data_IF_445318993223
#
_entry.id   IF_445318993223
#
_cell.length_a   1.000
_cell.length_b   1.000
_cell.length_c   1.000
_cell.angle_alpha   90.00
_cell.angle_beta   90.00
_cell.angle_gamma   90.00
#
_symmetry.space_group_name_H-M   'P 1'
#
loop_
_entity.id
_entity.type
_entity.pdbx_description
1 polymer ?
#
# COMPACT_ATOMS: atom_id res chain seq x y z
N UNK A 1 -12.73 -52.64 -4.35
CA UNK A 1 -13.98 -52.74 -3.99
C UNK A 1 -14.65 -52.48 -2.71
N UNK A 2 -14.99 -50.73 -3.01
CA UNK A 2 -15.50 -50.71 -1.69
C UNK A 2 -15.97 -48.93 -2.33
N UNK A 3 -18.14 -48.74 -2.40
CA UNK A 3 -18.52 -47.78 -2.85
C UNK A 3 -18.63 -47.03 -1.54
N UNK A 4 -18.93 -45.71 -2.03
CA UNK A 4 -18.91 -44.26 -1.03
C UNK A 4 -19.79 -43.55 -2.02
N UNK A 5 -20.44 -43.05 -2.46
CA UNK A 5 -21.97 -42.55 -2.44
C UNK A 5 -21.80 -41.41 -2.41
N UNK A 6 -21.84 -40.27 -3.66
CA UNK A 6 -21.90 -38.82 -3.36
C UNK A 6 -23.15 -38.49 -3.14
N UNK A 7 -23.83 -37.73 -1.94
CA UNK A 7 -25.09 -36.93 -1.69
C UNK A 7 -25.41 -35.17 -2.20
N UNK A 8 -26.09 -35.05 -3.08
CA UNK A 8 -26.60 -33.94 -3.84
C UNK A 8 -27.61 -33.17 -3.01
N UNK A 9 -27.28 -32.34 -2.52
CA UNK A 9 -28.45 -31.44 -1.87
C UNK A 9 -28.91 -30.16 -2.85
N UNK A 10 -30.33 -30.62 -3.20
CA UNK A 10 -30.89 -29.15 -4.19
C UNK A 10 -31.58 -28.50 -3.02
N UNK A 11 -31.39 -26.89 -3.05
CA UNK A 11 -31.98 -26.28 -2.37
C UNK A 11 -33.77 -26.02 -3.15
N UNK A 12 -34.40 -25.91 -2.62
CA UNK A 12 -36.13 -25.30 -3.32
C UNK A 12 -36.25 -23.67 -2.46
N UNK A 13 -36.10 -22.87 -3.10
CA UNK A 13 -36.46 -21.44 -2.83
C UNK A 13 -37.70 -21.26 -3.40
N UNK A 14 -38.53 -21.10 -2.06
CA UNK A 14 -40.25 -20.76 -2.07
C UNK A 14 -40.42 -19.22 -1.75
N UNK A 15 -40.69 -18.07 -2.84
CA UNK A 15 -40.95 -16.84 -2.63
C UNK A 15 -42.77 -16.84 -2.18
N UNK A 16 -42.96 -16.09 -1.20
CA UNK A 16 -44.27 -15.52 -1.20
C UNK A 16 -44.93 -14.94 -2.31
N UNK A 17 -46.64 -14.76 -2.76
CA UNK A 17 -46.80 -14.30 -3.84
C UNK A 17 -47.30 -12.59 -3.14
N UNK A 18 -47.46 -12.09 -4.23
CA UNK A 18 -47.95 -10.63 -4.43
C UNK A 18 -49.53 -10.45 -4.58
N UNK A 19 -49.76 -9.70 -4.03
CA UNK A 19 -51.70 -9.18 -4.04
C UNK A 19 -51.40 -7.86 -3.88
N UNK A 20 -51.80 -6.80 -4.73
CA UNK A 20 -51.77 -5.08 -4.66
C UNK A 20 -53.02 -4.84 -3.91
N UNK A 21 -53.62 -3.71 -4.48
CA UNK A 21 -55.06 -3.03 -4.39
C UNK A 21 -55.04 -1.64 -3.48
N UNK A 22 -55.07 -0.70 -3.48
CA UNK A 22 -55.48 0.40 -3.60
C UNK A 22 -56.59 0.90 -2.17
N UNK A 23 -56.34 1.97 -2.10
CA UNK A 23 -57.34 2.91 -1.29
C UNK A 23 -57.38 3.31 0.54
N UNK A 24 -56.89 4.64 0.68
CA UNK A 24 -57.86 5.79 1.28
C UNK A 24 -58.92 5.38 2.46
N UNK A 25 -57.72 6.29 3.64
CA UNK A 25 -59.35 6.79 4.63
C UNK A 25 -57.75 6.91 5.81
N UNK A 26 -58.06 8.29 6.23
CA UNK A 26 -57.26 9.11 7.60
C UNK A 26 -58.03 8.72 8.70
N UNK A 27 -57.26 8.71 9.64
CA UNK A 27 -57.55 9.16 11.46
C UNK A 27 -57.50 7.68 12.66
N UNK A 28 -56.13 7.61 13.23
CA UNK A 28 -56.38 7.70 14.81
C UNK A 28 -55.86 6.94 15.48
N UNK A 29 -55.01 7.43 16.39
CA UNK A 29 -54.28 6.96 17.50
C UNK A 29 -55.27 6.60 18.35
N UNK A 30 -55.29 5.72 19.34
CA UNK A 30 -54.95 5.78 20.67
C UNK A 30 -53.99 4.37 21.36
N UNK A 31 -54.06 4.24 22.64
CA UNK A 31 -52.71 4.14 23.27
C UNK A 31 -52.18 2.95 23.74
N UNK A 32 -51.03 3.24 24.51
CA UNK A 32 -50.04 2.15 24.84
C UNK A 32 -50.69 1.03 25.94
N UNK A 33 -50.32 0.08 25.59
CA UNK A 33 -50.60 -1.31 25.83
C UNK A 33 -49.16 -2.05 25.85
N UNK A 34 -48.92 -1.95 27.14
CA UNK A 34 -47.71 -2.82 27.56
C UNK A 34 -47.49 -4.18 27.45
N UNK A 35 -47.02 -4.62 25.99
CA UNK A 35 -46.81 -6.43 25.74
C UNK A 35 -46.27 -6.58 27.34
N UNK A 36 -46.76 -7.13 28.02
CA UNK A 36 -45.89 -8.75 29.11
C UNK A 36 -45.32 -9.38 27.56
N UNK A 37 -44.12 -9.96 27.38
CA UNK A 37 -43.58 -11.19 26.30
C UNK A 37 -43.92 -12.23 27.53
N UNK A 38 -44.53 -13.26 27.82
CA UNK A 38 -44.46 -14.33 28.26
C UNK A 38 -43.66 -15.45 27.56
N UNK A 39 -42.94 -15.37 27.41
CA UNK A 39 -41.92 -16.42 26.78
C UNK A 39 -41.77 -17.84 27.53
N UNK A 40 -42.96 -18.55 26.30
CA UNK A 40 -42.94 -20.35 26.54
C UNK A 40 -41.41 -20.68 26.36
N UNK A 41 -40.61 -21.63 27.37
CA UNK A 41 -39.77 -22.08 27.50
C UNK A 41 -39.85 -23.37 26.38
N UNK A 42 -39.93 -23.49 25.53
CA UNK A 42 -39.72 -24.58 25.27
C UNK A 42 -37.82 -25.32 24.84
N UNK A 43 -37.70 -25.90 25.85
CA UNK A 43 -36.34 -26.85 25.45
C UNK A 43 -35.96 -27.38 24.76
N UNK A 44 -35.61 -26.61 24.04
CA UNK A 44 -34.51 -27.74 22.76
C UNK A 44 -33.11 -27.65 23.67
N UNK A 45 -32.46 -28.82 24.00
CA UNK A 45 -31.70 -29.45 24.57
C UNK A 45 -30.59 -29.37 23.15
N UNK A 46 -29.62 -28.32 23.09
CA UNK A 46 -28.58 -27.88 22.97
C UNK A 46 -27.64 -28.38 23.73
N UNK A 47 -27.36 -29.45 23.11
CA UNK A 47 -25.51 -30.04 23.48
C UNK A 47 -24.51 -29.11 23.28
N UNK A 48 -24.76 -27.62 23.47
CA UNK A 48 -23.40 -27.08 23.65
C UNK A 48 -21.94 -28.37 24.59
N UNK A 49 -21.19 -28.76 23.78
CA UNK A 49 -19.93 -28.36 24.78
C UNK A 49 -18.88 -27.06 24.91
N UNK A 50 -19.33 -26.65 26.09
CA UNK A 50 -18.20 -26.04 26.16
C UNK A 50 -16.63 -26.41 25.79
N UNK A 51 -16.08 -25.46 25.89
CA UNK A 51 -14.78 -25.46 24.66
C UNK A 51 -14.45 -25.40 23.40
N UNK A 52 -14.48 -24.05 22.97
CA UNK A 52 -14.12 -23.88 21.48
C UNK A 52 -13.10 -22.62 21.92
N UNK A 53 -11.94 -22.36 22.49
CA UNK A 53 -11.02 -21.50 22.38
C UNK A 53 -10.53 -22.08 20.52
N UNK A 54 -10.46 -20.68 20.54
CA UNK A 54 -9.56 -20.53 18.79
C UNK A 54 -7.68 -21.43 19.24
N UNK A 55 -7.93 -22.32 18.35
CA UNK A 55 -6.16 -23.06 18.71
C UNK A 55 -5.69 -22.21 18.44
N UNK A 56 -4.11 -22.02 19.23
CA UNK A 56 -3.27 -21.11 18.47
C UNK A 56 -2.78 -21.75 16.92
N UNK A 57 -2.52 -20.77 16.26
CA UNK A 57 -2.08 -21.09 15.07
C UNK A 57 -0.67 -21.92 15.13
N UNK A 58 -0.88 -23.30 14.61
CA UNK A 58 0.47 -24.18 14.89
C UNK A 58 1.97 -23.72 14.05
N UNK A 59 1.21 -23.27 12.86
CA UNK A 59 2.02 -22.63 11.74
C UNK A 59 2.99 -20.96 12.90
N UNK A 60 2.61 -20.58 13.68
CA UNK A 60 3.40 -20.00 14.28
C UNK A 60 4.69 -20.22 15.19
N UNK A 61 4.81 -21.96 15.33
CA UNK A 61 5.86 -22.01 15.87
C UNK A 61 7.38 -22.80 14.43
N UNK A 62 6.95 -22.32 13.80
CA UNK A 62 8.36 -22.77 12.11
C UNK A 62 8.67 -21.17 12.10
N UNK A 63 8.27 -20.28 12.15
CA UNK A 63 9.17 -18.73 12.03
C UNK A 63 10.03 -18.63 12.12
N UNK A 64 10.69 -18.54 11.01
CA UNK A 64 12.30 -17.35 11.10
C UNK A 64 12.39 -15.90 12.06
N UNK A 65 13.13 -16.45 13.29
CA UNK A 65 13.25 -15.08 13.76
C UNK A 65 13.91 -14.19 13.33
N UNK A 66 13.77 -12.74 13.16
CA UNK A 66 14.43 -11.63 12.70
C UNK A 66 15.61 -11.23 13.28
N UNK A 67 16.87 -11.67 12.24
CA UNK A 67 18.03 -11.51 12.47
C UNK A 67 18.58 -10.35 13.99
N UNK A 68 19.53 -11.32 14.60
CA UNK A 68 19.45 -10.75 16.33
C UNK A 68 20.07 -9.36 16.07
N UNK A 69 19.72 -8.74 16.53
CA UNK A 69 20.40 -7.64 16.85
C UNK A 69 21.36 -7.00 17.66
N UNK A 70 22.21 -6.69 16.93
CA UNK A 70 23.79 -6.42 17.40
C UNK A 70 23.89 -5.97 18.58
N UNK A 71 24.81 -6.16 19.18
CA UNK A 71 25.53 -5.29 20.78
C UNK A 71 25.75 -3.68 19.74
N UNK A 72 25.04 -3.12 20.68
CA UNK A 72 24.89 -1.23 20.88
C UNK A 72 24.35 -0.14 20.62
N UNK A 73 23.02 -1.38 19.97
CA UNK A 73 21.43 -0.27 19.23
C UNK A 73 20.64 -0.59 20.94
N UNK A 74 20.56 0.92 21.28
CA UNK A 74 19.83 1.00 22.32
C UNK A 74 17.77 1.59 21.76
N UNK A 75 17.13 0.51 22.65
CA UNK A 75 15.86 1.20 22.55
C UNK A 75 15.32 2.29 22.91
N UNK A 76 14.45 2.93 21.83
CA UNK A 76 13.60 4.34 21.85
C UNK A 76 12.37 3.75 22.55
N UNK A 77 12.00 2.54 22.82
CA UNK A 77 10.69 2.35 23.38
C UNK A 77 10.52 1.26 24.23
N UNK A 78 9.71 1.36 25.10
CA UNK A 78 9.50 0.12 25.98
C UNK A 78 9.44 -1.33 25.50
N UNK A 79 8.99 -1.27 23.71
CA UNK A 79 9.04 -2.73 23.12
C UNK A 79 9.82 -3.16 22.50
N UNK A 80 10.88 -2.16 22.27
CA UNK A 80 12.65 -2.63 21.92
C UNK A 80 11.67 -2.96 20.25
N UNK A 81 10.59 -2.10 19.40
CA UNK A 81 10.75 -2.29 18.22
C UNK A 81 11.07 -1.32 17.50
N UNK A 82 11.61 -0.28 18.52
CA UNK A 82 12.56 1.27 17.75
C UNK A 82 13.20 1.31 18.74
N UNK A 83 15.02 1.10 18.07
CA UNK A 83 16.26 1.14 18.19
C UNK A 83 17.24 2.31 17.49
N UNK A 84 17.67 3.13 18.57
CA UNK A 84 19.12 3.67 17.90
C UNK A 84 20.50 3.18 17.78
N UNK A 85 20.93 3.01 16.77
CA UNK A 85 22.50 2.51 16.68
C UNK A 85 23.22 4.08 16.12
N UNK A 86 23.55 4.22 16.71
CA UNK A 86 24.40 5.89 16.68
C UNK A 86 26.11 5.29 16.02
N UNK A 87 26.48 4.20 16.50
CA UNK A 87 27.59 3.78 15.32
C UNK A 87 27.89 3.60 14.31
N UNK A 88 27.08 2.72 13.97
CA UNK A 88 25.95 2.76 12.50
C UNK A 88 25.47 3.68 12.00
N UNK A 89 25.33 4.78 12.24
CA UNK A 89 24.41 5.85 11.60
C UNK A 89 23.06 5.37 11.49
N UNK A 90 22.47 4.83 12.52
CA UNK A 90 20.80 4.05 11.74
C UNK A 90 19.98 3.80 12.74
N UNK A 91 18.42 4.39 12.39
CA UNK A 91 17.37 3.43 13.46
C UNK A 91 17.18 2.29 12.82
N UNK A 92 17.16 1.64 13.53
CA UNK A 92 16.29 -0.25 13.49
C UNK A 92 14.76 -0.31 14.16
N UNK A 93 14.19 -0.83 12.96
CA UNK A 93 12.73 -0.76 13.60
C UNK A 93 12.59 -2.51 13.03
N UNK A 94 12.08 -2.90 13.99
CA UNK A 94 11.25 -4.34 13.94
C UNK A 94 9.81 -4.27 13.18
N UNK A 95 9.66 -4.99 12.56
CA UNK A 95 8.65 -5.05 11.81
C UNK A 95 8.04 -6.57 11.20
N UNK A 96 7.16 -6.99 10.51
CA UNK A 96 6.42 -7.89 10.12
C UNK A 96 6.05 -7.42 8.92
N UNK A 97 5.60 -8.44 7.88
CA UNK A 97 5.27 -8.01 6.27
C UNK A 97 3.51 -8.79 6.83
N UNK A 98 2.80 -7.74 6.10
CA UNK A 98 1.61 -7.78 6.22
C UNK A 98 0.76 -7.67 4.92
N UNK A 99 1.63 -7.38 3.99
CA UNK A 99 0.57 -7.07 2.07
C UNK A 99 2.05 -7.79 1.12
N UNK A 100 1.48 -8.65 0.62
CA UNK A 100 2.71 -9.63 -0.65
C UNK A 100 2.07 -8.60 -2.00
N UNK A 101 0.89 -8.74 -2.36
CA UNK A 101 0.40 -8.20 -3.28
C UNK A 101 -0.60 -7.09 -3.02
N UNK A 102 -0.59 -5.94 -4.11
CA UNK A 102 -1.64 -4.88 -4.50
C UNK A 102 -1.35 -3.82 -4.19
N UNK A 103 -1.88 -2.69 -4.28
CA UNK A 103 -1.36 -1.01 -5.13
C UNK A 103 -1.01 -0.69 -3.55
N UNK A 104 0.38 0.11 -3.48
CA UNK A 104 0.96 0.19 -2.32
C UNK A 104 0.38 2.19 -2.01
N UNK A 105 -0.02 2.37 -1.05
CA UNK A 105 0.34 4.12 -0.53
C UNK A 105 1.54 3.68 0.65
N UNK A 106 1.98 2.63 1.38
CA UNK A 106 3.10 2.71 2.34
C UNK A 106 3.89 1.69 1.86
N UNK A 107 5.23 1.85 2.05
CA UNK A 107 6.04 0.87 2.73
C UNK A 107 6.17 0.34 4.12
N UNK A 108 5.82 1.18 4.83
CA UNK A 108 5.77 0.94 6.35
C UNK A 108 4.69 1.36 7.15
N UNK A 109 3.70 1.21 7.46
CA UNK A 109 2.81 1.89 8.69
C UNK A 109 2.78 1.14 9.75
N UNK A 110 1.75 2.57 10.98
CA UNK A 110 1.77 1.66 12.23
C UNK A 110 1.31 0.73 12.09
N UNK A 111 1.03 -0.46 13.11
CA UNK A 111 0.08 -1.66 13.24
C UNK A 111 -1.71 -0.95 13.76
N UNK A 112 -2.64 -1.24 13.18
CA UNK A 112 -4.23 -1.22 13.12
C UNK A 112 -4.47 0.51 12.23
N UNK A 113 -3.67 0.41 11.75
CA UNK A 113 -4.05 1.90 10.58
C UNK A 113 -4.35 1.37 9.16
N UNK A 114 -3.10 1.50 8.66
CA UNK A 114 -2.75 1.25 6.85
C UNK A 114 -2.75 -0.27 6.17
N UNK A 115 -2.36 -1.21 6.70
CA UNK A 115 -2.27 -2.40 6.56
C UNK A 115 -2.52 -2.95 5.18
N UNK A 116 -3.97 -2.68 4.29
CA UNK A 116 -4.44 -2.96 3.65
C UNK A 116 -3.90 -2.56 2.19
N UNK A 117 -2.78 -1.56 2.34
CA UNK A 117 -2.35 -1.19 1.24
C UNK A 117 -0.64 -1.04 1.94
N UNK A 118 0.20 -1.04 2.80
CA UNK A 118 1.56 -1.18 2.85
C UNK A 118 1.95 -2.70 3.09
N UNK A 119 3.38 -2.76 2.90
CA UNK A 119 3.82 -3.82 3.16
C UNK A 119 4.31 -4.41 4.27
N UNK A 120 4.72 -3.23 5.22
CA UNK A 120 5.00 -3.81 6.40
C UNK A 120 4.43 -2.89 7.50
N UNK A 121 3.90 -3.77 8.63
CA UNK A 121 3.62 -3.00 10.12
C UNK A 121 4.53 -2.91 10.88
N UNK A 122 4.25 -1.43 11.64
CA UNK A 122 5.05 -1.50 12.99
C UNK A 122 4.45 -1.11 14.38
N UNK A 123 4.71 -2.19 15.54
CA UNK A 123 3.86 -1.82 16.48
C UNK A 123 4.77 -0.64 17.60
N UNK A 124 4.76 0.55 17.19
CA UNK A 124 5.38 1.80 17.31
C UNK A 124 4.73 2.99 17.05
N UNK A 125 4.76 4.34 17.99
CA UNK A 125 4.28 5.64 17.77
C UNK A 125 5.69 6.30 16.66
N UNK A 126 4.88 6.87 15.31
CA UNK A 126 5.61 7.82 14.42
C UNK A 126 6.93 8.24 14.96
N UNK A 127 6.21 9.27 15.91
CA UNK A 127 7.69 10.09 16.77
C UNK A 127 8.90 9.35 17.19
N UNK A 128 8.31 8.47 17.75
CA UNK A 128 9.48 7.68 18.19
C UNK A 128 10.46 7.33 17.38
N UNK A 129 9.99 6.97 15.50
CA UNK A 129 10.62 6.52 14.31
C UNK A 129 11.47 8.33 13.98
N UNK A 130 10.64 9.29 14.51
CA UNK A 130 11.12 10.49 13.87
C UNK A 130 11.89 11.08 14.69
N UNK A 131 12.37 11.01 16.42
CA UNK A 131 12.74 11.20 17.31
C UNK A 131 14.20 10.58 16.48
N UNK A 132 14.37 8.90 16.44
CA UNK A 132 15.41 8.50 16.23
C UNK A 132 16.44 8.87 15.14
N UNK A 133 15.80 9.07 14.13
CA UNK A 133 16.30 10.00 12.97
C UNK A 133 16.77 11.14 13.52
N UNK A 134 16.03 12.12 14.17
CA UNK A 134 17.09 13.47 14.67
C UNK A 134 17.92 13.00 15.68
N UNK A 135 17.74 12.27 16.48
CA UNK A 135 19.02 11.93 17.00
C UNK A 135 20.50 11.73 16.42
N UNK A 136 20.30 10.95 15.03
CA UNK A 136 21.06 10.57 14.38
C UNK A 136 21.94 12.45 13.68
N UNK A 137 21.26 13.53 13.94
CA UNK A 137 21.16 14.13 13.21
C UNK A 137 20.81 14.68 11.45
N UNK A 138 19.55 13.64 11.15
CA UNK A 138 18.77 13.92 10.12
C UNK A 138 18.14 15.36 9.98
N UNK A 139 17.82 15.74 9.24
CA UNK A 139 17.64 17.19 9.12
C UNK A 139 16.05 16.34 8.23
N UNK A 140 14.46 17.47 8.98
CA UNK A 140 13.64 16.80 8.32
C UNK A 140 13.57 18.36 7.10
N UNK A 141 12.78 17.95 5.68
CA UNK A 141 12.25 19.16 5.42
C UNK A 141 11.10 19.30 5.20
N UNK A 142 10.05 19.47 4.23
CA UNK A 142 8.53 19.08 3.87
C UNK A 142 7.71 18.30 3.38
N UNK A 143 6.91 18.33 3.95
CA UNK A 143 5.69 17.48 3.27
C UNK A 143 5.34 17.70 2.00
N UNK A 144 4.81 16.58 1.09
CA UNK A 144 4.15 17.09 -0.10
C UNK A 144 3.00 18.32 0.33
N UNK A 145 2.32 19.34 -0.87
CA UNK A 145 1.73 20.08 -0.28
C UNK A 145 0.96 20.57 -1.85
N UNK A 146 -0.12 20.65 -1.96
CA UNK A 146 -0.98 21.16 -3.17
C UNK A 146 -1.52 22.69 -3.24
N UNK A 147 -1.02 23.65 -2.99
CA UNK A 147 -1.72 24.93 -3.35
C UNK A 147 -1.53 25.47 -4.72
N UNK A 148 -2.15 25.50 -5.34
CA UNK A 148 -2.55 25.78 -6.74
C UNK A 148 -1.29 24.35 -7.95
N UNK A 149 0.00 24.62 -7.17
CA UNK A 149 0.91 24.06 -7.75
C UNK A 149 1.01 23.08 -6.86
N UNK A 150 1.86 21.91 -7.46
CA UNK A 150 1.93 20.69 -6.82
C UNK A 150 4.09 20.94 -6.68
N UNK A 151 3.55 20.86 -4.66
CA UNK A 151 5.38 21.11 -4.46
C UNK A 151 5.31 19.41 -3.75
N UNK A 152 6.83 19.07 -4.28
CA UNK A 152 7.45 17.71 -3.71
C UNK A 152 7.84 17.54 -2.81
N UNK A 153 7.49 16.62 -1.71
CA UNK A 153 7.84 16.55 -0.37
C UNK A 153 9.95 16.44 -0.51
N UNK A 154 10.38 17.45 0.33
CA UNK A 154 11.93 17.50 0.78
C UNK A 154 11.97 17.01 1.79
N UNK A 155 13.96 17.35 2.20
CA UNK A 155 14.05 16.54 3.19
C UNK A 155 15.48 15.96 2.82
N UNK A 156 16.02 15.41 3.90
CA UNK A 156 17.41 14.37 4.17
C UNK A 156 17.05 13.38 3.33
N UNK A 157 17.76 12.65 2.42
CA UNK A 157 17.77 11.53 1.82
C UNK A 157 18.16 10.54 2.98
N UNK A 158 17.03 9.53 3.02
CA UNK A 158 17.09 8.35 4.04
C UNK A 158 17.65 7.14 3.01
N UNK A 159 17.83 6.27 2.76
CA UNK A 159 18.34 4.70 3.05
C UNK A 159 17.91 3.92 3.65
N UNK A 160 17.24 3.07 2.54
CA UNK A 160 16.13 2.33 3.48
C UNK A 160 16.86 0.49 3.21
N UNK A 161 17.30 -0.14 4.07
CA UNK A 161 17.01 -1.40 3.80
C UNK A 161 16.56 -2.25 4.50
N UNK A 162 16.15 -3.39 3.83
CA UNK A 162 15.21 -4.29 4.51
C UNK A 162 15.85 -5.84 4.63
N UNK A 163 16.09 -6.50 6.15
CA UNK A 163 16.08 -7.19 6.73
C UNK A 163 15.68 -8.62 6.85
N UNK A 164 15.82 -9.64 6.64
CA UNK A 164 14.77 -11.18 7.42
C UNK A 164 15.67 -12.17 6.77
N UNK A 165 15.24 -12.87 7.26
CA UNK A 165 15.84 -14.57 7.18
C UNK A 165 15.02 -15.64 5.94
N UNK A 166 14.85 -16.23 5.40
CA UNK A 166 14.23 -17.00 4.57
C UNK A 166 14.00 -18.71 5.91
N UNK A 167 12.70 -19.00 4.73
CA UNK A 167 12.79 -20.14 5.22
C UNK A 167 13.74 -21.89 4.98
N UNK A 168 14.94 -21.33 4.55
CA UNK A 168 16.27 -21.67 4.58
C UNK A 168 17.38 -21.36 5.39
N UNK A 169 16.89 -20.77 5.99
CA UNK A 169 17.93 -20.05 7.54
C UNK A 169 18.88 -18.99 6.95
N UNK A 170 18.82 -18.66 5.49
CA UNK A 170 19.51 -17.70 4.68
C UNK A 170 19.09 -16.17 5.18
N UNK A 171 20.26 -15.17 5.44
CA UNK A 171 19.63 -13.84 5.67
C UNK A 171 19.97 -13.58 4.34
N UNK A 172 19.13 -12.03 3.83
CA UNK A 172 18.68 -11.31 3.40
C UNK A 172 18.87 -9.76 3.95
N UNK A 173 19.57 -9.05 2.91
CA UNK A 173 19.64 -7.53 3.01
C UNK A 173 19.45 -6.72 1.50
N UNK A 174 18.23 -6.20 1.60
CA UNK A 174 17.91 -5.53 0.25
C UNK A 174 17.42 -4.48 0.16
N UNK A 175 17.82 -3.28 -0.94
CA UNK A 175 17.18 -2.04 -0.72
C UNK A 175 15.95 -2.51 -0.95
N UNK A 176 15.24 -1.10 0.27
CA UNK A 176 13.88 -1.36 -0.08
C UNK A 176 12.59 -1.18 -1.45
N UNK A 177 13.39 -0.29 -2.20
CA UNK A 177 12.98 -0.30 -3.28
C UNK A 177 12.78 -1.63 -4.27
N UNK A 178 13.65 -2.47 -4.03
CA UNK A 178 13.77 -3.48 -4.52
C UNK A 178 12.16 -4.84 -4.10
N UNK A 179 11.23 -4.22 -3.26
CA UNK A 179 10.65 -5.17 -2.76
C UNK A 179 8.98 -4.06 -3.59
N UNK A 180 9.24 -2.81 -3.99
CA UNK A 180 8.17 -2.44 -4.69
C UNK A 180 8.57 -2.06 -6.35
N UNK A 181 7.69 -1.98 -7.11
CA UNK A 181 7.67 -1.76 -8.39
C UNK A 181 6.27 -1.01 -9.04
N UNK A 182 6.86 -0.48 -10.24
CA UNK A 182 5.42 0.17 -10.66
C UNK A 182 4.36 -0.95 -11.06
N UNK A 183 2.92 -0.15 -10.53
CA UNK A 183 2.09 -0.62 -10.91
C UNK A 183 1.29 -1.22 -12.70
N UNK A 184 1.67 -2.52 -13.06
CA UNK A 184 1.19 -3.65 -13.68
C UNK A 184 0.04 -4.00 -13.82
N UNK A 185 -0.81 -4.05 -12.80
CA UNK A 185 -1.84 -4.57 -12.72
C UNK A 185 -3.47 -3.60 -12.64
N UNK A 186 -3.29 -3.27 -14.13
CA UNK A 186 -3.68 -1.51 -14.51
C UNK A 186 -4.56 -1.84 -15.89
N UNK A 187 -5.06 -0.98 -15.99
CA UNK A 187 -5.75 -0.61 -17.25
C UNK A 187 -4.52 0.45 -18.28
N UNK A 188 -4.10 -0.35 -19.43
CA UNK A 188 -3.45 0.82 -20.24
C UNK A 188 -4.34 1.22 -21.48
N UNK A 189 -4.74 2.50 -22.11
CA UNK A 189 -5.31 2.63 -23.11
C UNK A 189 -4.92 3.74 -24.33
N UNK A 190 -5.11 3.35 -25.27
CA UNK A 190 -5.14 4.54 -26.62
C UNK A 190 -6.35 4.81 -26.90
N UNK A 191 -6.23 6.08 -27.26
CA UNK A 191 -7.37 6.49 -28.41
C UNK A 191 -7.20 6.08 -29.80
N UNK A 192 -8.56 5.25 -30.42
CA UNK A 192 -8.60 4.79 -31.70
C UNK A 192 -9.92 4.63 -31.80
N UNK A 193 -10.35 5.72 -33.22
CA UNK A 193 -11.54 6.01 -33.75
C UNK A 193 -12.51 4.75 -34.10
N UNK A 194 -11.70 4.33 -34.64
CA UNK A 194 -11.88 2.48 -34.87
C UNK A 194 -11.27 1.55 -34.78
N UNK A 195 -11.22 0.32 -34.81
CA UNK A 195 -10.70 -1.14 -35.01
C UNK A 195 -9.92 -1.18 -36.66
N UNK A 196 -9.12 -1.32 -37.04
CA UNK A 196 -8.42 -1.82 -38.55
C UNK A 196 -9.38 -2.47 -38.96
N UNK A 197 -9.95 -2.05 -40.70
CA UNK A 197 -10.64 -3.12 -40.83
C UNK A 197 -10.77 -4.59 -41.31
N UNK A 198 -11.37 -5.55 -41.13
CA UNK A 198 -11.48 -6.75 -40.52
C UNK A 198 -10.35 -7.33 -39.39
N UNK A 199 -10.09 -6.65 -38.70
CA UNK A 199 -9.33 -6.97 -37.40
C UNK A 199 -10.72 -7.81 -36.21
N UNK A 200 -9.87 -8.78 -36.00
CA UNK A 200 -10.78 -9.41 -35.03
C UNK A 200 -9.98 -9.60 -33.85
N UNK A 201 -10.51 -9.18 -32.63
CA UNK A 201 -9.74 -9.59 -31.31
C UNK A 201 -9.88 -10.62 -30.71
N UNK A 202 -9.16 -11.16 -30.37
CA UNK A 202 -8.80 -12.73 -29.03
C UNK A 202 -10.11 -12.51 -27.96
N UNK A 203 -11.69 -13.62 -28.16
CA UNK A 203 -12.38 -13.18 -27.39
C UNK A 203 -11.78 -13.53 -25.87
N UNK A 204 -11.61 -14.58 -25.78
CA UNK A 204 -10.33 -15.07 -24.27
C UNK A 204 -9.20 -14.03 -24.47
N UNK A 205 -8.50 -12.57 -23.98
CA UNK A 205 -8.10 -11.93 -24.00
C UNK A 205 -7.98 -10.93 -23.05
N UNK A 206 -7.14 -10.06 -22.74
CA UNK A 206 -7.29 -9.04 -22.04
C UNK A 206 -7.34 -7.41 -22.77
N UNK A 207 -6.82 -7.82 -23.93
CA UNK A 207 -7.01 -6.92 -25.27
C UNK A 207 -8.54 -6.42 -25.48
N UNK A 208 -8.99 -5.07 -25.44
CA UNK A 208 -10.51 -4.60 -25.93
C UNK A 208 -10.55 -3.57 -26.27
N UNK A 209 -11.30 -3.19 -27.69
CA UNK A 209 -12.08 -2.14 -27.76
C UNK A 209 -12.77 -1.68 -27.30
N UNK A 210 -13.27 -0.58 -26.98
CA UNK A 210 -14.54 0.40 -26.54
C UNK A 210 -14.73 0.74 -27.05
N UNK A 211 -15.54 0.92 -28.03
CA UNK A 211 -16.73 1.41 -29.72
C UNK A 211 -17.07 2.90 -28.79
N UNK A 212 -17.44 3.10 -27.72
CA UNK A 212 -17.87 4.55 -27.08
C UNK A 212 -17.04 5.22 -26.75
N UNK A 213 -16.17 4.62 -25.82
CA UNK A 213 -14.94 5.18 -25.20
C UNK A 213 -13.77 5.80 -26.86
N UNK A 214 -14.13 5.25 -28.02
CA UNK A 214 -13.08 5.24 -28.86
C UNK A 214 -11.51 4.75 -28.65
N UNK A 215 -11.53 3.25 -27.92
CA UNK A 215 -9.88 3.30 -26.90
C UNK A 215 -9.77 1.65 -27.29
N UNK A 216 -8.63 1.35 -27.74
CA UNK A 216 -8.60 0.17 -27.35
C UNK A 216 -7.78 -0.29 -26.36
N UNK A 217 -7.56 -0.90 -25.39
CA UNK A 217 -7.29 -1.10 -23.64
C UNK A 217 -6.55 -2.41 -23.97
N UNK A 218 -5.49 -2.54 -22.86
CA UNK A 218 -4.82 -3.64 -22.51
C UNK A 218 -4.75 -3.46 -20.85
N UNK A 219 -4.76 -5.08 -20.34
CA UNK A 219 -5.00 -5.35 -18.68
C UNK A 219 -3.93 -5.73 -18.23
N UNK A 220 -3.04 -5.85 -17.36
CA UNK A 220 -1.82 -6.61 -16.75
C UNK A 220 -0.70 -6.77 -17.66
N UNK A 221 0.42 -7.44 -17.12
CA UNK A 221 1.75 -7.85 -18.05
C UNK A 221 1.54 -8.53 -19.06
N UNK A 222 1.67 -8.09 -20.40
CA UNK A 222 1.81 -8.20 -21.57
C UNK A 222 2.78 -9.18 -21.61
N UNK A 223 2.81 -10.50 -22.14
CA UNK A 223 3.75 -11.67 -22.50
C UNK A 223 4.36 -10.84 -24.06
N UNK A 224 5.85 -11.74 -24.27
CA UNK A 224 5.91 -11.13 -25.69
C UNK A 224 5.40 -12.34 -26.80
N UNK A 225 4.87 -13.49 -26.10
CA UNK A 225 4.45 -14.60 -27.15
C UNK A 225 2.91 -13.66 -27.22
N UNK A 226 2.33 -12.73 -26.78
CA UNK A 226 0.71 -12.28 -26.37
C UNK A 226 1.01 -11.17 -27.36
N UNK A 227 2.14 -10.23 -27.20
CA UNK A 227 2.81 -9.08 -28.14
C UNK A 227 2.52 -9.26 -29.34
N UNK A 228 3.43 -10.32 -29.88
CA UNK A 228 4.21 -10.92 -31.14
C UNK A 228 2.19 -11.78 -31.68
N UNK A 229 1.43 -12.66 -31.04
CA UNK A 229 0.36 -12.53 -31.53
C UNK A 229 -0.44 -11.47 -32.06
N UNK A 230 -0.54 -10.42 -31.07
CA UNK A 230 -1.64 -9.11 -31.53
C UNK A 230 -0.74 -8.36 -32.72
N UNK A 231 -0.13 -8.19 -32.70
CA UNK A 231 1.03 -7.97 -33.76
C UNK A 231 0.76 -8.70 -34.92
N UNK A 232 0.82 -9.91 -35.18
CA UNK A 232 0.59 -10.89 -36.25
C UNK A 232 -1.19 -10.56 -36.75
N UNK A 233 -2.04 -10.18 -35.75
CA UNK A 233 -3.38 -9.58 -36.38
C UNK A 233 -3.41 -8.54 -37.21
N UNK A 234 -2.86 -7.57 -37.27
CA UNK A 234 -3.06 -6.67 -38.19
C UNK A 234 -1.60 -5.92 -38.53
N UNK A 235 -1.41 -5.18 -40.07
CA UNK A 235 -0.31 -4.73 -40.31
C UNK A 235 -0.36 -3.41 -40.19
N UNK A 236 -1.91 -2.82 -39.35
CA UNK A 236 -2.05 -1.12 -39.61
C UNK A 236 -1.36 -0.48 -38.62
N UNK A 237 -0.61 0.16 -38.60
CA UNK A 237 0.35 1.28 -37.92
C UNK A 237 -0.19 1.90 -36.79
N UNK A 238 -1.12 2.13 -36.36
CA UNK A 238 -1.73 2.42 -35.27
C UNK A 238 -2.15 1.96 -34.51
N UNK A 239 -2.28 0.49 -34.62
CA UNK A 239 -2.86 -0.63 -33.75
C UNK A 239 -1.77 -1.32 -33.55
N UNK A 240 -0.35 -1.45 -34.12
CA UNK A 240 0.71 -1.90 -33.91
C UNK A 240 1.43 -1.24 -33.03
N UNK A 241 1.42 0.09 -32.91
CA UNK A 241 1.93 0.81 -32.22
C UNK A 241 1.29 0.52 -30.78
N UNK A 242 0.21 0.65 -31.07
CA UNK A 242 -0.49 0.76 -29.25
C UNK A 242 -0.69 -0.77 -28.35
N UNK A 243 0.07 -1.62 -29.83
CA UNK A 243 -0.16 -2.83 -28.95
C UNK A 243 1.66 -2.98 -28.47
N UNK A 244 2.54 -2.11 -28.93
CA UNK A 244 4.30 -2.08 -28.81
C UNK A 244 3.79 -1.42 -27.20
N UNK A 245 3.01 -0.30 -27.21
CA UNK A 245 3.32 0.29 -25.88
C UNK A 245 2.59 -0.13 -24.79
N UNK A 246 1.32 -1.03 -24.95
CA UNK A 246 0.82 -1.88 -23.95
C UNK A 246 1.88 -2.62 -23.59
N UNK A 247 2.78 -3.52 -24.48
CA UNK A 247 3.83 -4.54 -24.31
C UNK A 247 5.19 -3.86 -23.15
N UNK A 248 5.47 -2.63 -23.90
CA UNK A 248 6.62 -1.75 -22.88
C UNK A 248 6.15 -1.14 -21.83
N UNK A 249 4.75 -0.08 -21.79
CA UNK A 249 4.70 0.15 -20.61
C UNK A 249 3.68 -1.43 -19.14
N UNK A 250 3.52 -1.89 -19.26
CA UNK A 250 3.32 -3.15 -18.60
C UNK A 250 4.14 -4.28 -18.13
N UNK A 251 5.58 -3.75 -18.43
CA UNK A 251 6.36 -4.63 -18.31
C UNK A 251 6.53 -4.56 -16.68
N UNK A 252 7.48 -5.80 -15.92
CA UNK A 252 7.73 -5.14 -14.40
C UNK A 252 9.07 -4.44 -14.24
N UNK A 253 8.95 -3.18 -13.52
CA UNK A 253 10.06 -2.49 -13.33
C UNK A 253 9.93 -1.94 -11.98
N UNK A 254 11.18 -1.95 -11.23
CA UNK A 254 11.77 -1.89 -10.15
C UNK A 254 11.72 -0.26 -9.49
N UNK A 255 11.17 0.11 -8.46
CA UNK A 255 11.12 1.33 -8.12
C UNK A 255 12.39 2.19 -7.99
N UNK A 256 12.78 3.32 -8.63
CA UNK A 256 13.79 3.71 -8.64
C UNK A 256 13.88 5.31 -7.74
N UNK A 257 12.72 5.38 -7.15
CA UNK A 257 12.82 6.24 -6.52
C UNK A 257 13.64 6.74 -4.89
N UNK A 258 13.62 7.52 -4.47
CA UNK A 258 14.57 7.78 -2.83
C UNK A 258 13.70 7.89 -2.05
N UNK A 259 13.52 8.14 -1.04
CA UNK A 259 12.75 8.69 -0.08
C UNK A 259 14.01 9.42 1.09
N UNK A 260 12.89 10.99 1.19
CA UNK A 260 13.26 11.52 2.10
C UNK A 260 12.36 11.86 3.56
N UNK A 261 13.12 12.55 4.10
CA UNK A 261 12.81 12.76 5.50
C UNK A 261 11.68 14.27 5.57
N UNK A 262 10.60 13.90 5.26
CA UNK A 262 9.15 14.92 4.63
C UNK A 262 9.29 15.51 6.36
N UNK A 263 9.28 14.71 7.38
CA UNK A 263 8.76 15.25 8.70
C UNK A 263 7.68 15.28 9.61
N UNK A 264 6.79 15.28 8.47
CA UNK A 264 5.57 15.04 8.70
C UNK A 264 4.77 16.41 9.23
N UNK A 265 3.72 16.70 9.99
CA UNK A 265 3.27 18.13 10.66
C UNK A 265 2.20 17.56 11.74
N UNK A 266 1.97 18.27 12.54
CA UNK A 266 0.90 18.55 13.13
C UNK A 266 -0.13 19.57 13.02
N UNK A 267 -1.56 18.52 13.66
CA UNK A 267 -2.41 18.81 13.57
C UNK A 267 -3.08 19.13 14.80
N UNK A 268 -4.22 20.37 14.98
CA UNK A 268 -4.24 21.04 16.18
C UNK A 268 -5.57 20.79 16.24
N UNK A 269 -6.42 19.90 17.15
CA UNK A 269 -8.23 19.68 17.19
C UNK A 269 -8.61 21.20 17.66
N UNK A 270 -9.69 21.60 16.97
CA UNK A 270 -9.82 23.15 17.00
C UNK A 270 -10.84 23.27 18.60
N UNK A 271 -11.38 21.82 19.24
CA UNK A 271 -12.25 21.57 20.20
C UNK A 271 -11.39 21.75 21.47
N UNK A 272 -10.75 20.55 21.33
CA UNK A 272 -9.97 19.94 22.71
C UNK A 272 -8.73 21.09 22.59
N UNK A 273 -7.76 21.30 22.08
CA UNK A 273 -6.76 22.22 21.59
C UNK A 273 -5.46 20.89 21.62
N UNK A 274 -6.38 19.45 21.81
CA UNK A 274 -4.81 18.58 21.13
C UNK A 274 -4.15 18.81 20.09
N UNK A 275 -2.94 18.78 20.37
CA UNK A 275 -1.44 18.86 19.26
C UNK A 275 -1.60 16.93 18.84
N UNK A 276 -1.87 16.67 17.52
CA UNK A 276 -1.62 15.35 17.32
C UNK A 276 -0.59 15.40 15.97
N UNK A 277 0.36 14.49 15.81
CA UNK A 277 1.57 14.65 14.93
C UNK A 277 0.81 13.29 13.79
N UNK A 278 0.91 14.14 12.71
CA UNK A 278 0.04 13.37 11.47
C UNK A 278 -0.06 12.40 10.60
N UNK A 279 1.54 11.91 11.08
CA UNK A 279 2.25 10.54 10.60
C UNK A 279 1.78 9.57 11.50
N UNK A 280 1.46 10.18 12.71
CA UNK A 280 0.60 8.71 13.73
C UNK A 280 -0.63 8.35 13.10
N UNK A 281 -1.17 9.31 12.48
CA UNK A 281 -2.70 7.93 11.39
C UNK A 281 -2.45 7.07 10.89
N UNK A 282 -0.76 7.00 10.30
CA UNK A 282 -0.10 5.71 9.44
C UNK A 282 0.99 6.13 7.77
N UNK A 283 0.72 7.43 8.11
CA UNK A 283 1.43 8.21 6.87
C UNK A 283 2.87 8.14 7.40
N UNK A 284 3.81 7.06 7.97
CA UNK A 284 4.94 6.77 8.15
C UNK A 284 5.90 6.71 7.24
N UNK A 285 6.02 5.47 6.43
CA UNK A 285 7.24 5.47 5.10
C UNK A 285 6.46 5.06 3.85
N UNK A 286 5.86 6.57 2.74
CA UNK A 286 5.18 6.65 2.18
C UNK A 286 5.77 6.01 0.53
N UNK A 287 5.07 5.38 -0.31
CA UNK A 287 5.40 5.21 -1.71
C UNK A 287 4.70 5.94 -2.85
N UNK A 288 3.42 6.62 -2.21
CA UNK A 288 2.63 7.94 -2.44
C UNK A 288 3.17 8.82 -1.73
N UNK A 289 2.44 10.30 -1.92
CA UNK A 289 2.80 11.88 -1.18
C UNK A 289 1.78 12.07 -0.50
N UNK A 290 2.13 12.11 0.80
CA UNK A 290 0.86 12.57 1.25
C UNK A 290 1.52 13.90 2.54
N UNK A 291 0.57 14.73 2.52
CA UNK A 291 0.65 15.84 4.17
C UNK A 291 1.31 15.50 5.15
N UNK A 292 0.73 13.89 5.72
CA UNK A 292 1.30 13.54 6.71
C UNK A 292 2.08 12.49 6.94
N UNK A 293 3.17 12.81 5.87
CA UNK A 293 3.81 11.78 5.37
C UNK A 293 5.63 12.33 6.75
N UNK A 294 5.64 11.19 7.17
CA UNK A 294 7.38 11.17 8.04
C UNK A 294 8.21 11.13 6.79
N UNK A 295 8.19 10.07 6.64
CA UNK A 295 8.96 9.74 4.70
C UNK A 295 8.20 9.44 3.77
N UNK A 296 8.91 10.29 2.47
CA UNK A 296 8.08 10.14 1.54
C UNK A 296 9.09 9.50 0.39
N UNK A 297 8.45 9.39 -1.18
CA UNK A 297 9.12 9.06 -2.07
C UNK A 297 9.50 10.61 -2.81
N UNK A 298 10.94 11.38 -3.06
CA UNK A 298 10.88 12.41 -3.55
C UNK A 298 10.50 12.70 -5.08
N UNK A 299 10.10 11.41 -6.10
CA UNK A 299 9.33 11.80 -7.27
C UNK A 299 7.61 12.05 -6.94
N UNK A 300 6.93 12.89 -7.72
CA UNK A 300 6.08 13.22 -7.85
C UNK A 300 4.61 11.55 -7.67
N UNK A 301 4.16 11.94 -7.30
CA UNK A 301 2.53 10.81 -7.41
C UNK A 301 2.06 11.56 -8.18
N UNK A 302 1.77 10.62 -9.31
CA UNK A 302 0.69 11.36 -10.80
C UNK A 302 -0.79 12.00 -9.95
N UNK A 303 -0.99 12.89 -10.22
CA UNK A 303 -2.18 13.16 -9.86
C UNK A 303 -3.32 12.77 -10.48
N UNK A 304 -3.58 12.06 -11.40
CA UNK A 304 -4.33 10.86 -11.72
C UNK A 304 -4.97 10.23 -10.27
N UNK A 305 -5.69 10.29 -10.30
CA UNK A 305 -6.67 9.24 -9.16
C UNK A 305 -6.66 7.86 -8.96
N UNK A 306 -6.59 7.29 -10.43
CA UNK A 306 -6.57 6.23 -11.43
C UNK A 306 -4.97 5.55 -10.94
N UNK A 307 -4.26 6.02 -11.18
CA UNK A 307 -2.56 5.34 -11.21
C UNK A 307 -1.77 5.57 -9.58
N UNK A 308 -2.51 4.43 -8.71
CA UNK A 308 -1.64 3.98 -7.70
C UNK A 308 -0.28 3.88 -8.50
N UNK A 309 1.15 4.84 -8.48
CA UNK A 309 1.96 4.45 -9.11
C UNK A 309 3.09 3.52 -9.13
N UNK A 310 3.09 2.37 -7.75
CA UNK A 310 3.58 1.55 -7.29
C UNK A 310 2.52 0.43 -6.62
N UNK A 311 2.97 -1.10 -6.82
CA UNK A 311 2.64 -2.01 -6.10
C UNK A 311 3.62 -3.14 -5.62
N UNK A 312 3.08 -3.87 -4.56
CA UNK A 312 4.07 -4.91 -3.91
C UNK A 312 4.77 -5.67 -5.58
N UNK A 313 6.07 -5.65 -5.13
CA UNK A 313 6.54 -6.78 -6.34
C UNK A 313 6.60 -7.90 -5.09
N UNK A 314 5.41 -8.72 -5.41
CA UNK A 314 4.75 -10.29 -4.92
C UNK A 314 6.94 -11.04 -4.43
N UNK A 315 7.40 -11.58 -5.93
CA UNK A 315 7.99 -12.43 -6.08
C UNK A 315 9.22 -12.83 -5.23
N UNK A 316 9.28 -11.15 -4.61
CA UNK A 316 10.40 -10.50 -3.95
C UNK A 316 10.42 -10.56 -2.32
N UNK A 317 8.98 -10.25 -1.91
CA UNK A 317 8.09 -9.88 -0.98
C UNK A 317 8.13 -11.47 0.07
N UNK A 318 8.75 -12.17 1.31
CA UNK A 318 8.63 -13.04 2.28
C UNK A 318 7.02 -13.14 2.71
N UNK A 319 6.80 -14.57 2.97
CA UNK A 319 5.76 -14.38 3.26
C UNK A 319 4.93 -13.41 4.38
N UNK A 320 3.61 -13.55 4.40
CA UNK A 320 2.89 -12.24 6.10
C UNK A 320 3.53 -13.24 7.21
N UNK A 321 3.50 -12.30 8.02
CA UNK A 321 4.14 -12.16 9.15
C UNK A 321 5.70 -12.67 9.27
N UNK A 322 6.60 -12.83 8.15
CA UNK A 322 7.90 -12.50 8.44
C UNK A 322 8.52 -11.10 8.86
N UNK A 323 9.18 -12.26 9.72
CA UNK A 323 9.87 -11.10 10.65
C UNK A 323 10.64 -10.45 9.68
N UNK A 324 11.04 -8.65 9.65
CA UNK A 324 11.39 -7.44 9.17
C UNK A 324 12.30 -6.92 9.61
N UNK A 325 13.69 -6.76 9.71
CA UNK A 325 14.44 -5.68 10.45
C UNK A 325 14.78 -4.69 9.48
N UNK A 326 14.08 -3.22 9.86
CA UNK A 326 14.18 -2.27 8.98
C UNK A 326 15.63 -0.78 8.98
N UNK A 327 16.35 -1.04 8.04
CA UNK A 327 17.33 0.02 8.97
C UNK A 327 16.91 1.67 7.84
N UNK A 328 17.50 2.20 8.78
CA UNK A 328 16.94 3.79 8.30
C UNK A 328 18.18 4.34 8.65
N UNK A 329 18.73 4.70 7.17
CA UNK A 329 20.04 5.33 7.38
C UNK A 329 20.19 6.89 6.90
N UNK A 330 20.17 7.90 7.90
CA UNK A 330 20.48 9.53 7.02
C UNK A 330 21.58 9.48 5.79
N UNK A 331 21.36 9.51 4.93
CA UNK A 331 22.48 9.99 3.95
C UNK A 331 23.21 11.15 3.51
N UNK A 332 24.50 10.97 4.70
CA UNK A 332 25.27 12.88 4.27
C UNK A 332 25.12 13.72 3.23
N UNK A 333 24.67 14.87 3.78
CA UNK A 333 24.53 15.84 2.82
C UNK A 333 25.64 16.54 2.23
N UNK A 334 25.61 16.70 0.80
CA UNK A 334 27.10 17.03 0.06
C UNK A 334 27.83 18.46 0.89
N UNK A 335 28.81 18.24 1.36
CA UNK A 335 29.22 19.72 2.09
C UNK A 335 29.27 20.68 0.67
N UNK A 336 28.56 21.33 0.71
CA UNK A 336 28.20 22.64 -0.01
C UNK A 336 29.86 22.97 -0.19
N UNK A 337 29.97 23.65 -1.27
CA UNK A 337 30.88 24.50 -1.80
C UNK A 337 31.07 25.72 -1.55
N UNK A 338 32.07 26.83 -0.64
CA UNK A 338 31.87 27.96 -0.39
C UNK A 338 31.47 28.48 -1.61
N UNK A 339 30.26 29.52 -1.45
CA UNK A 339 30.07 30.21 -2.60
C UNK A 339 30.87 31.08 -3.05
N UNK A 340 31.21 31.52 -4.26
CA UNK A 340 32.04 32.75 -4.79
C UNK A 340 31.55 34.01 -3.58
N UNK A 341 33.00 33.91 -2.82
CA UNK A 341 32.46 35.79 -1.99
C UNK A 341 32.13 36.59 -3.00
N UNK A 342 30.92 37.02 -2.62
CA UNK A 342 30.54 38.55 -3.41
C UNK A 342 31.85 40.19 -2.83
N UNK A 343 32.29 39.64 -4.13
CA UNK A 343 33.61 41.09 -4.31
C UNK A 343 32.68 42.21 -3.67
N UNK A 344 32.58 43.01 -3.02
CA UNK A 344 31.77 44.05 -2.97
C UNK A 344 32.59 45.71 -3.90
N UNK A 345 32.55 45.39 -5.13
CA UNK A 345 32.84 46.83 -5.71
C UNK A 345 32.16 47.89 -5.00
N UNK A 346 33.80 48.68 -4.20
CA UNK A 346 33.22 50.21 -3.81
C UNK A 346 33.62 50.77 -4.96
N UNK A 347 32.35 51.15 -5.65
CA UNK A 347 32.71 52.50 -6.87
C UNK A 347 32.50 53.69 -5.90
N UNK A 348 33.69 54.33 -5.86
CA UNK A 348 34.21 55.77 -5.65
C UNK A 348 33.06 56.55 -6.26
N UNK A 349 32.68 57.41 -6.09
CA UNK A 349 31.66 58.59 -6.94
C UNK A 349 33.24 59.47 -7.02
N UNK A 350 33.88 59.62 -8.61
CA UNK A 350 34.50 61.19 -8.82
C UNK A 350 33.22 61.98 -9.18
#
# INVERSE_FOLDING_TARGET
MRNSVTASVRAIILLPPSTGGLRGGRQSTPPWTPFVVLLALLGIQATGRADDKPSPDESAKKRPAAPAIENGAVPLNKNGTVLLDKKKNRVLLKTHVVLQRGALEMLICKKQTKEHESILAIDAQAYVIHTGLLALGAKPGKPYHFDKEYFPPTGQKIDIFLNWTDDAGKSHRVPAQSWVRQAINRYWSVKMESLPVGLTLPKNSELRYDRKLKELSWYGPMTEAQRDEFLGLSKDKAYRQAVESFFEQSQSREMKADWVFAGSGFYVDEVSGNKQYNAEDGDLICVANFEGAMLDVSIASSASNDERNFEAYTDRIPPKETPVTVELIPVPEPKEKPGPKEQKDNKKKS
#
